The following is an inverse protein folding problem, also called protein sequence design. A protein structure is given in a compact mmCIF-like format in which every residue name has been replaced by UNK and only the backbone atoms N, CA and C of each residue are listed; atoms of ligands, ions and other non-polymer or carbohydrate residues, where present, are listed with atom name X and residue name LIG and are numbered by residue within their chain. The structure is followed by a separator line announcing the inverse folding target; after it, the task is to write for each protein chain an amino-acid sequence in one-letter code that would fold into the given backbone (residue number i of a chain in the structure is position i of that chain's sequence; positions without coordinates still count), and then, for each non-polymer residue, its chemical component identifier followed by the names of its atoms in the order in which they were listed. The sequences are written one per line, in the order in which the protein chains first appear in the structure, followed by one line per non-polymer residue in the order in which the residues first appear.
data_IF_551531886262
#
_entry.id   IF_551531886262
#
_cell.length_a   1.000
_cell.length_b   1.000
_cell.length_c   1.000
_cell.angle_alpha   90.00
_cell.angle_beta   90.00
_cell.angle_gamma   90.00
#
_symmetry.space_group_name_H-M   'P 1'
#
loop_
_entity.id
_entity.type
_entity.pdbx_description
1 polymer ?
#
# COMPACT_ATOMS: atom_id res chain seq x y z
N UNK A 1 21.00 7.35 6.62
CA UNK A 1 20.41 8.11 7.95
C UNK A 1 19.29 7.45 7.84
N UNK A 2 18.16 6.81 9.01
CA UNK A 2 17.19 6.91 9.02
C UNK A 2 16.24 7.97 9.19
N UNK A 3 15.09 7.52 8.35
CA UNK A 3 14.15 8.50 8.62
C UNK A 3 12.57 7.67 8.67
N UNK A 4 11.76 8.50 9.35
CA UNK A 4 10.14 7.90 9.44
C UNK A 4 9.00 8.13 8.33
N UNK A 5 8.99 6.75 7.69
CA UNK A 5 7.96 7.06 6.94
C UNK A 5 6.41 6.55 7.43
N UNK A 6 5.62 6.98 6.89
CA UNK A 6 3.93 6.36 6.75
C UNK A 6 4.41 5.21 5.97
N UNK A 7 3.73 4.13 6.24
CA UNK A 7 3.63 2.87 5.48
C UNK A 7 2.10 2.32 5.83
N UNK A 8 2.02 1.29 4.45
CA UNK A 8 0.77 0.23 4.23
C UNK A 8 0.66 -0.73 3.82
N UNK A 9 0.16 -1.38 4.80
CA UNK A 9 0.46 -3.53 4.94
C UNK A 9 -0.51 -3.73 3.95
N UNK A 10 0.32 -4.84 3.25
CA UNK A 10 -0.78 -5.17 1.64
C UNK A 10 -0.47 -6.39 1.66
N UNK A 11 -1.70 -7.10 1.51
CA UNK A 11 -1.68 -8.91 1.24
C UNK A 11 -0.81 -9.22 0.09
N UNK A 12 -0.26 -10.34 0.13
CA UNK A 12 0.86 -10.54 -1.17
C UNK A 12 -0.46 -11.40 -1.89
N UNK A 13 0.14 -11.32 -3.15
CA UNK A 13 0.97 -10.35 -3.86
C UNK A 13 0.92 -9.32 -4.50
N UNK A 14 0.14 -8.46 -3.71
CA UNK A 14 -0.20 -7.34 -4.61
C UNK A 14 0.89 -6.18 -4.41
N UNK A 15 1.54 -5.90 -2.91
CA UNK A 15 2.49 -5.33 -2.61
C UNK A 15 3.67 -5.26 -3.91
N UNK A 16 3.92 -6.40 -4.50
CA UNK A 16 4.99 -7.31 -5.30
C UNK A 16 3.91 -6.69 -6.65
N UNK A 17 2.93 -6.73 -7.23
CA UNK A 17 2.26 -6.17 -7.94
C UNK A 17 2.45 -4.36 -8.13
N UNK A 18 2.48 -3.82 -7.03
CA UNK A 18 2.86 -2.52 -7.25
C UNK A 18 3.95 -1.94 -7.29
N UNK A 19 5.12 -2.64 -6.73
CA UNK A 19 6.47 -2.67 -6.93
C UNK A 19 7.11 -2.66 -8.66
N UNK A 20 6.42 -3.64 -8.91
CA UNK A 20 6.47 -3.93 -10.50
C UNK A 20 5.78 -2.88 -11.23
N UNK A 21 5.18 -1.99 -10.69
CA UNK A 21 4.08 -1.42 -11.55
C UNK A 21 3.03 -1.56 -12.30
N UNK A 22 2.07 -3.29 -11.89
CA UNK A 22 1.26 -3.41 -12.47
C UNK A 22 0.06 -3.29 -11.66
N UNK A 23 -0.19 -3.29 -10.80
CA UNK A 23 -0.83 -2.51 -9.84
C UNK A 23 -1.23 -1.26 -9.73
N UNK A 24 -2.04 -0.03 -10.44
CA UNK A 24 -1.65 1.31 -9.96
C UNK A 24 -2.87 1.94 -9.10
N UNK A 25 -3.90 0.83 -8.99
CA UNK A 25 -4.17 1.05 -7.83
C UNK A 25 -4.79 0.17 -6.48
N UNK A 26 -5.09 0.95 -5.30
CA UNK A 26 -5.07 0.54 -4.25
C UNK A 26 -6.82 0.71 -3.90
N UNK A 27 -7.41 -0.44 -3.30
CA UNK A 27 -8.64 -0.96 -2.80
C UNK A 27 -8.72 -1.02 -1.46
N UNK A 28 -9.50 0.25 -1.10
CA UNK A 28 -9.86 0.38 0.62
C UNK A 28 -11.21 0.97 0.42
N UNK A 29 -11.93 0.30 1.77
CA UNK A 29 -13.20 0.53 2.42
C UNK A 29 -13.48 2.32 3.05
N UNK A 30 -11.65 2.60 3.24
CA UNK A 30 -11.73 4.51 3.67
C UNK A 30 -10.74 4.75 3.30
N UNK A 31 -10.55 6.17 3.06
CA UNK A 31 -9.63 7.26 2.60
C UNK A 31 -8.87 7.59 3.71
N UNK A 32 -7.39 7.84 3.22
CA UNK A 32 -6.54 8.81 4.11
C UNK A 32 -7.18 10.12 4.28
N UNK A 33 -6.65 10.63 5.62
CA UNK A 33 -7.01 12.35 6.05
C UNK A 33 -6.57 13.35 4.98
N UNK A 34 -5.52 13.08 4.52
CA UNK A 34 -4.59 14.30 3.69
C UNK A 34 -4.31 13.32 2.59
N UNK A 35 -3.82 14.07 1.43
CA UNK A 35 -3.62 13.74 -0.10
C UNK A 35 -2.66 15.25 -0.42
N UNK A 36 -1.46 14.71 -1.40
CA UNK A 36 -0.91 13.73 -1.65
C UNK A 36 -0.70 13.11 -0.68
N UNK A 37 -0.54 11.47 -0.21
CA UNK A 37 0.68 10.59 0.70
C UNK A 37 1.73 10.64 -0.42
N UNK A 38 2.99 11.30 0.27
CA UNK A 38 4.17 10.75 -0.36
C UNK A 38 4.96 10.16 0.77
N UNK A 39 5.86 9.75 -0.53
CA UNK A 39 6.73 8.61 0.82
C UNK A 39 6.18 7.50 1.37
N UNK A 40 5.05 7.46 1.08
CA UNK A 40 4.42 5.80 1.36
C UNK A 40 5.14 4.52 1.32
N UNK A 41 5.71 3.92 2.03
CA UNK A 41 5.66 2.68 2.27
C UNK A 41 4.95 1.55 2.01
N UNK A 42 5.21 0.71 0.70
CA UNK A 42 4.47 -0.24 0.55
C UNK A 42 5.27 -2.18 1.82
N UNK A 43 4.43 -2.73 2.15
CA UNK A 43 4.56 -3.39 3.08
C UNK A 43 3.77 -4.57 2.93
N UNK A 44 4.57 -5.45 2.15
CA UNK A 44 3.61 -6.55 1.70
C UNK A 44 3.38 -7.93 2.71
N UNK A 45 2.58 -8.47 3.35
CA UNK A 45 2.77 -8.88 4.39
C UNK A 45 1.25 -10.62 3.93
N UNK A 46 1.95 -11.87 4.45
CA UNK A 46 0.79 -12.81 4.37
C UNK A 46 -0.52 -12.62 4.67
N UNK A 47 -0.97 -12.00 5.34
CA UNK A 47 -2.47 -12.18 6.16
C UNK A 47 -3.37 -10.86 6.43
N UNK A 48 -4.67 -10.87 6.23
CA UNK A 48 -5.67 -9.29 6.54
C UNK A 48 -5.09 -9.23 7.91
N UNK A 49 -4.58 -7.75 8.19
CA UNK A 49 -4.66 -7.35 9.57
C UNK A 49 -6.20 -6.50 9.79
N UNK A 50 -7.09 -7.51 10.73
CA UNK A 50 -8.24 -6.98 10.84
C UNK A 50 -8.78 -6.49 12.18
N UNK A 51 -8.13 -6.60 12.82
CA UNK A 51 -8.39 -6.01 14.35
C UNK A 51 -7.04 -4.83 15.06
N UNK A 52 -7.63 -4.59 15.95
CA UNK A 52 -6.39 -3.05 15.94
C UNK A 52 -5.57 -3.64 17.19
N UNK A 53 -4.08 -3.69 16.87
CA UNK A 53 -3.17 -4.16 17.20
C UNK A 53 -2.62 -5.19 16.57
N UNK A 54 -2.84 -5.85 15.50
CA UNK A 54 -2.77 -7.18 14.50
C UNK A 54 -1.47 -6.80 14.06
N UNK A 55 -0.35 -7.64 13.95
CA UNK A 55 0.89 -7.41 13.98
C UNK A 55 1.48 -8.92 12.83
N UNK A 56 2.36 -8.89 12.19
CA UNK A 56 3.21 -10.03 11.02
C UNK A 56 4.60 -9.25 10.79
N UNK A 57 5.21 -10.55 10.53
CA UNK A 57 6.17 -9.78 10.08
C UNK A 57 5.91 -9.53 8.18
N UNK A 58 6.52 -8.47 7.75
CA UNK A 58 5.83 -8.05 6.27
C UNK A 58 7.94 -7.76 5.36
N UNK A 59 7.37 -7.32 4.59
CA UNK A 59 8.71 -6.68 3.40
C UNK A 59 8.41 -5.32 3.19
N UNK A 60 9.34 -4.48 3.36
CA UNK A 60 8.91 -2.73 2.56
C UNK A 60 9.40 -3.39 1.06
N UNK A 61 8.86 -3.50 0.16
CA UNK A 61 8.77 -3.62 -1.14
C UNK A 61 8.40 -2.21 -2.08
N UNK A 62 7.73 -1.01 -1.94
CA UNK A 62 8.42 0.15 -2.38
C UNK A 62 7.89 1.11 -1.84
N UNK A 63 8.89 2.20 -2.21
CA UNK A 63 8.30 3.50 -1.78
C UNK A 63 7.05 3.83 -3.00
N UNK A 64 6.08 4.78 -2.70
CA UNK A 64 5.12 5.54 -3.42
C UNK A 64 4.39 6.49 -3.19
N UNK A 65 3.77 7.27 -3.82
CA UNK A 65 2.76 8.30 -3.43
C UNK A 65 1.35 8.09 -4.03
N UNK A 66 0.67 8.31 -3.27
CA UNK A 66 -1.29 8.40 -3.20
C UNK A 66 -1.13 9.78 -3.90
N UNK A 67 -1.64 9.62 -4.73
CA UNK A 67 -1.71 11.45 -5.33
C UNK A 67 -3.21 11.77 -5.24
N UNK A 68 -4.27 10.90 -5.81
CA UNK A 68 -5.37 10.66 -5.28
C UNK A 68 -6.76 9.70 -5.08
N UNK A 69 -8.03 9.94 -4.68
CA UNK A 69 -8.92 9.45 -4.14
C UNK A 69 -9.95 9.07 -4.98
N UNK A 70 -10.78 8.60 -5.61
CA UNK A 70 -11.81 8.02 -5.98
C UNK A 70 -12.87 7.10 -5.64
N UNK A 71 -14.04 6.93 -5.96
CA UNK A 71 -15.13 5.82 -5.74
C UNK A 71 -14.51 4.90 -6.85
N UNK A 72 -14.74 3.83 -5.91
CA UNK A 72 -13.87 2.74 -7.48
C UNK A 72 -14.94 2.34 -8.36
N UNK A 73 -14.36 1.83 -9.40
CA UNK A 73 -15.01 1.52 -10.86
C UNK A 73 -14.93 0.11 -10.96
N UNK A 74 -16.16 -0.64 -11.72
CA UNK A 74 -16.14 -1.80 -12.01
C UNK A 74 -15.08 -1.90 -13.24
N UNK A 75 -14.55 -0.54 -13.95
CA UNK A 75 -14.11 -1.04 -15.31
C UNK A 75 -11.85 -0.69 -14.48
N UNK A 76 -12.09 -0.70 -13.33
CA UNK A 76 -10.69 -0.40 -12.82
C UNK A 76 -10.42 -1.89 -12.35
N UNK A 77 -11.38 -2.84 -12.20
CA UNK A 77 -10.72 -3.94 -11.49
C UNK A 77 -9.84 -4.98 -11.93
N UNK A 78 -8.78 -4.87 -13.51
CA UNK A 78 -7.59 -5.12 -13.66
C UNK A 78 -6.38 -3.92 -13.00
N UNK A 79 -6.66 -2.81 -13.44
CA UNK A 79 -5.51 -1.76 -12.35
C UNK A 79 -5.42 -1.88 -11.00
N UNK A 80 -6.57 -2.27 -10.34
CA UNK A 80 -6.13 -2.90 -8.87
C UNK A 80 -5.87 -4.22 -8.68
N UNK A 81 -5.65 -4.88 -10.11
CA UNK A 81 -5.35 -6.28 -9.74
C UNK A 81 -6.12 -7.32 -8.85
N UNK A 82 -7.57 -6.53 -8.96
CA UNK A 82 -8.64 -7.12 -7.90
C UNK A 82 -9.38 -8.48 -8.51
N UNK A 83 -10.07 -9.40 -7.73
CA UNK A 83 -11.21 -10.65 -8.40
C UNK A 83 -12.55 -9.86 -8.32
N UNK A 84 -12.84 -8.92 -7.59
CA UNK A 84 -14.18 -8.39 -7.84
C UNK A 84 -14.70 -7.19 -7.59
N UNK A 85 -15.77 -5.99 -7.92
CA UNK A 85 -16.04 -4.92 -7.28
C UNK A 85 -17.05 -5.09 -6.22
N UNK A 86 -17.05 -3.75 -5.47
CA UNK A 86 -17.56 -4.27 -5.21
C UNK A 86 -18.14 -1.99 -4.22
N UNK A 87 -19.53 -2.18 -4.10
CA UNK A 87 -20.04 -0.43 -4.11
C UNK A 87 -19.41 0.01 -2.54
N UNK A 88 -19.12 1.48 -2.59
CA UNK A 88 -18.71 2.00 -1.64
C UNK A 88 -17.53 1.79 -0.81
N UNK A 89 -16.60 1.06 -1.80
CA UNK A 89 -14.82 0.75 -1.82
C UNK A 89 -14.54 2.21 -2.68
N UNK A 90 -13.15 2.72 -2.36
CA UNK A 90 -12.20 3.47 -3.05
C UNK A 90 -11.03 3.36 -3.53
N UNK A 91 -11.08 3.64 -4.72
CA UNK A 91 -9.49 3.43 -5.72
C UNK A 91 -8.67 4.37 -4.94
N UNK A 92 -7.41 4.25 -4.32
CA UNK A 92 -6.49 5.28 -4.89
C UNK A 92 -5.62 4.92 -5.32
N UNK A 93 -4.89 5.88 -6.42
CA UNK A 93 -3.90 6.24 -7.26
C UNK A 93 -2.70 6.48 -6.85
N UNK A 94 -2.16 5.48 -6.88
CA UNK A 94 -0.55 5.05 -7.06
C UNK A 94 0.22 5.39 -7.94
N UNK A 95 1.14 6.55 -7.84
CA UNK A 95 2.01 7.21 -8.59
C UNK A 95 3.31 7.21 -8.13
N UNK A 96 4.16 7.53 -9.16
CA UNK A 96 5.53 7.34 -8.82
C UNK A 96 6.56 6.53 -7.91
N UNK A 97 6.08 5.24 -8.38
CA UNK A 97 6.84 4.10 -7.46
C UNK A 97 8.02 3.86 -7.42
N UNK A 98 8.98 3.78 -6.55
CA UNK A 98 10.47 3.59 -6.15
C UNK A 98 10.50 1.79 -5.75
N UNK A 99 10.63 0.95 -6.59
CA UNK A 99 11.01 -0.34 -5.58
C UNK A 99 12.18 -0.58 -4.97
N UNK A 100 11.92 -1.58 -3.86
CA UNK A 100 13.52 -1.41 -2.91
C UNK A 100 13.55 -2.85 -3.18
N UNK A 101 14.82 -2.62 -3.04
CA UNK A 101 15.49 -4.29 -3.38
C UNK A 101 16.88 -4.20 -2.31
N UNK A 102 17.17 -5.28 -2.10
CA UNK A 102 16.30 -6.14 -1.80
C UNK A 102 15.04 -5.54 -0.87
N UNK A 103 14.42 -6.50 -0.98
CA UNK A 103 12.94 -5.82 -0.17
C UNK A 103 13.99 -6.17 1.75
N UNK A 104 13.02 -5.56 2.53
CA UNK A 104 13.78 -4.95 3.84
C UNK A 104 12.59 -5.62 4.88
N UNK A 105 12.47 -6.50 5.46
CA UNK A 105 11.89 -7.20 6.49
C UNK A 105 11.85 -6.18 7.41
N UNK A 106 10.57 -5.70 7.81
CA UNK A 106 9.31 -4.74 8.72
C UNK A 106 8.23 -5.15 9.23
N UNK A 107 7.84 -4.65 10.47
CA UNK A 107 6.80 -5.05 11.10
C UNK A 107 5.73 -4.41 9.92
N UNK A 108 4.73 -5.53 9.46
CA UNK A 108 3.52 -5.23 9.27
C UNK A 108 2.32 -4.70 10.24
N UNK A 109 1.42 -3.53 9.59
CA UNK A 109 0.21 -3.13 10.97
C UNK A 109 -0.88 -2.99 10.23
N UNK A 110 -1.77 -2.71 10.79
CA UNK A 110 -3.41 -2.62 10.47
C UNK A 110 -3.04 -0.73 10.05
N UNK A 111 -4.34 -0.48 9.09
CA UNK A 111 -4.16 1.21 8.35
C UNK A 111 -2.81 1.54 8.25
N UNK A 112 -2.64 2.84 8.32
CA UNK A 112 -1.70 3.40 8.26
C UNK A 112 -0.48 3.90 9.30
N UNK A 113 0.78 3.41 9.31
CA UNK A 113 1.48 3.38 10.68
C UNK A 113 2.40 3.89 10.09
N UNK A 114 3.55 4.14 11.20
CA UNK A 114 4.93 4.62 11.24
C UNK A 114 6.02 3.62 10.85
N UNK A 115 6.94 3.67 9.90
CA UNK A 115 8.44 3.08 10.02
C UNK A 115 9.21 3.79 10.11
N UNK A 116 10.57 2.83 10.21
CA UNK A 116 11.96 3.73 10.25
C UNK A 116 12.52 2.82 8.98
N UNK A 117 13.27 3.74 7.98
CA UNK A 117 13.43 3.11 6.97
C UNK A 117 15.03 3.68 6.88
N UNK A 118 15.87 3.30 6.26
CA UNK A 118 16.98 4.07 5.73
C UNK A 118 16.72 5.00 4.38
N UNK A 119 17.14 6.19 4.59
CA UNK A 119 16.30 6.61 2.85
C UNK A 119 16.92 6.66 1.93
N UNK A 120 16.35 6.59 0.89
CA UNK A 120 17.10 6.60 -0.86
C UNK A 120 17.39 7.71 -1.43
#
# INVERSE_FOLDING_TARGET
MRRIYPALSIVAPSGSYIAEGIKTLEIRSWRPNELPLKDLVIVENAHYLNQDGDEELGRAVAWVDISSVHAWQKSEIEQAKANYWEDGYWAWVIENVRPIHPPVDIPARRKIYWVELDAV
#
